data_IF_081360644448
#
_entry.id   IF_081360644448
#
_cell.length_a   1.000
_cell.length_b   1.000
_cell.length_c   1.000
_cell.angle_alpha   90.00
_cell.angle_beta   90.00
_cell.angle_gamma   90.00
#
_symmetry.space_group_name_H-M   'P 1'
#
loop_
_entity.id
_entity.type
_entity.pdbx_description
1 polymer ?
#
# COMPACT_ATOMS: atom_id res chain seq x y z
N UNK A 1 -0.89 -21.37 8.75
CA UNK A 1 -0.71 -20.77 8.51
C UNK A 1 0.86 -20.65 8.87
N UNK A 2 2.05 -20.16 7.96
CA UNK A 2 3.72 -20.59 8.50
C UNK A 2 3.70 -19.70 8.88
N UNK A 3 5.13 -19.49 9.93
CA UNK A 3 4.78 -18.21 10.18
C UNK A 3 6.05 -17.50 10.15
N UNK A 4 6.47 -17.76 8.74
CA UNK A 4 7.06 -16.57 7.71
C UNK A 4 6.15 -15.41 7.31
N UNK A 5 4.93 -16.26 6.82
CA UNK A 5 4.11 -15.47 6.27
C UNK A 5 3.67 -14.37 7.62
N UNK A 6 3.11 -14.88 8.98
CA UNK A 6 2.73 -13.98 10.10
C UNK A 6 3.57 -12.83 9.92
N UNK A 7 4.95 -13.06 10.07
CA UNK A 7 5.99 -11.81 10.46
C UNK A 7 6.40 -10.81 9.13
N UNK A 8 5.80 -11.45 8.08
CA UNK A 8 5.68 -10.40 6.73
C UNK A 8 4.66 -9.66 6.69
N UNK A 9 3.58 -10.20 7.09
CA UNK A 9 2.25 -8.99 7.40
C UNK A 9 2.55 -8.11 8.62
N UNK A 10 2.89 -8.57 10.02
CA UNK A 10 3.20 -7.48 10.57
C UNK A 10 4.51 -6.47 10.25
N UNK A 11 5.35 -6.95 10.01
CA UNK A 11 6.36 -6.33 8.70
C UNK A 11 5.86 -4.66 7.51
N UNK A 12 4.89 -5.68 7.27
CA UNK A 12 4.70 -4.67 5.68
C UNK A 12 3.11 -3.68 5.88
N UNK A 13 2.65 -4.25 7.40
CA UNK A 13 2.13 -3.20 8.41
C UNK A 13 2.72 -2.26 8.99
N UNK A 14 3.51 -2.68 9.65
CA UNK A 14 4.29 -1.37 10.68
C UNK A 14 4.83 -0.50 9.13
N UNK A 15 5.68 -1.17 8.50
CA UNK A 15 6.19 -0.14 7.57
C UNK A 15 4.88 0.42 7.10
N UNK A 16 3.96 0.33 6.25
CA UNK A 16 2.70 1.24 5.92
C UNK A 16 2.60 2.67 6.89
N UNK A 17 2.36 1.67 8.28
CA UNK A 17 2.10 3.07 9.30
C UNK A 17 3.27 3.99 9.57
N UNK A 18 4.57 3.46 9.55
CA UNK A 18 5.68 4.56 9.33
C UNK A 18 6.26 5.18 8.01
N UNK A 19 5.69 4.89 7.10
CA UNK A 19 5.95 5.09 6.04
C UNK A 19 4.71 6.40 5.51
N UNK A 20 3.29 5.52 5.84
CA UNK A 20 2.72 6.25 5.08
C UNK A 20 2.27 6.29 3.56
N UNK A 21 3.26 5.77 3.48
CA UNK A 21 3.07 5.19 1.36
C UNK A 21 1.91 4.66 1.25
N UNK A 22 1.80 4.62 -0.13
CA UNK A 22 0.98 3.77 -1.00
C UNK A 22 1.66 2.11 -1.59
N UNK A 23 0.37 1.03 -1.13
CA UNK A 23 0.60 -0.32 -1.46
C UNK A 23 1.55 -0.43 -2.87
N UNK A 24 1.44 0.85 -3.87
CA UNK A 24 2.34 0.75 -4.92
C UNK A 24 3.37 0.99 -4.31
N UNK A 25 4.06 2.28 -3.83
CA UNK A 25 5.82 2.14 -3.04
C UNK A 25 6.05 0.91 -2.18
N UNK A 26 5.16 0.33 -1.57
CA UNK A 26 5.52 -0.64 -0.87
C UNK A 26 6.04 -1.73 -1.06
N UNK A 27 5.13 -2.33 -2.13
CA UNK A 27 5.01 -3.28 -3.17
C UNK A 27 6.72 -3.05 -3.89
N UNK A 28 6.73 -1.85 -4.65
CA UNK A 28 8.25 -1.32 -4.99
C UNK A 28 9.29 -1.56 -4.09
N UNK A 29 9.04 -1.33 -3.04
CA UNK A 29 10.64 -1.42 -1.73
C UNK A 29 10.81 -2.62 -1.51
N UNK A 30 9.39 -3.90 -0.92
CA UNK A 30 9.83 -4.91 -0.86
C UNK A 30 9.84 -5.67 -1.99
N UNK A 31 9.80 -5.79 -2.86
CA UNK A 31 9.82 -6.65 -4.10
C UNK A 31 8.74 -7.41 -4.20
N UNK A 32 7.84 -7.48 -3.30
CA UNK A 32 6.36 -7.90 -3.57
C UNK A 32 5.43 -7.72 -4.59
N UNK A 33 4.53 -8.10 -5.34
CA UNK A 33 3.44 -8.18 -6.07
C UNK A 33 2.53 -7.48 -5.33
N UNK A 34 2.35 -6.18 -5.88
CA UNK A 34 0.81 -5.20 -5.38
C UNK A 34 -0.33 -5.98 -4.85
N UNK A 35 -0.47 -7.10 -5.62
CA UNK A 35 -1.22 -7.86 -4.80
C UNK A 35 -1.44 -9.24 -3.97
N UNK A 36 -0.04 -9.20 -3.25
CA UNK A 36 0.78 -9.94 -2.62
C UNK A 36 0.28 -9.16 -1.50
N UNK A 37 1.08 -7.89 -1.65
CA UNK A 37 0.93 -6.96 -0.33
C UNK A 37 -0.39 -6.65 0.34
N UNK A 38 -1.51 -6.40 -0.89
CA UNK A 38 -2.66 -5.93 -1.19
C UNK A 38 -3.49 -7.12 0.09
N UNK A 39 -3.44 -8.44 0.18
CA UNK A 39 -4.04 -9.51 -0.05
C UNK A 39 -3.25 -9.95 1.81
N UNK A 40 -2.03 -9.38 1.94
CA UNK A 40 -1.14 -9.46 3.04
C UNK A 40 -1.98 -8.64 4.32
N UNK A 41 -2.09 -7.04 4.21
CA UNK A 41 -2.38 -6.05 4.18
C UNK A 41 -4.06 -6.32 4.93
N UNK A 42 -4.82 -6.69 3.46
CA UNK A 42 -6.45 -6.73 4.22
C UNK A 42 -6.97 -8.39 4.41
N UNK A 43 -6.30 -8.73 4.48
CA UNK A 43 -7.00 -10.14 4.54
C UNK A 43 -5.78 -10.99 5.67
N UNK A 44 -4.83 -10.80 5.70
CA UNK A 44 -3.90 -12.02 6.69
C UNK A 44 -3.68 -10.84 7.63
N UNK A 45 -3.15 -9.63 7.64
CA UNK A 45 -2.48 -8.87 8.81
C UNK A 45 -3.61 -8.99 9.92
N UNK A 46 -5.20 -8.63 9.19
CA UNK A 46 -6.54 -8.87 10.29
C UNK A 46 -6.12 -9.96 11.39
N UNK A 47 -6.40 -11.53 10.92
CA UNK A 47 -6.30 -12.60 11.68
C UNK A 47 -4.39 -12.84 11.94
N UNK A 48 -3.99 -11.98 12.48
CA UNK A 48 -2.79 -11.78 12.81
C UNK A 48 -2.54 -10.29 13.90
N UNK A 49 -2.96 -9.40 13.60
CA UNK A 49 -2.73 -8.57 14.47
C UNK A 49 -4.21 -7.05 14.21
N UNK A 50 -5.41 -7.55 14.65
CA UNK A 50 -6.15 -6.58 14.58
C UNK A 50 -6.13 -4.88 14.97
N UNK A 51 -5.48 -4.78 15.85
CA UNK A 51 -5.24 -2.97 15.92
C UNK A 51 -4.40 -2.67 14.88
N UNK A 52 -3.46 -3.15 14.62
CA UNK A 52 -2.44 -2.77 13.58
C UNK A 52 -2.89 -3.16 11.97
N UNK A 53 -4.00 -4.01 11.90
CA UNK A 53 -4.76 -3.71 10.24
C UNK A 53 -5.63 -2.44 10.91
N UNK A 54 -6.15 -1.97 11.93
CA UNK A 54 -7.38 -1.53 11.76
C UNK A 54 -6.32 0.16 11.28
N UNK A 55 -5.17 0.53 11.91
CA UNK A 55 -4.47 1.23 11.53
C UNK A 55 -4.14 1.47 10.46
N UNK A 56 -3.90 0.17 9.66
CA UNK A 56 -3.34 0.61 8.07
C UNK A 56 -4.64 0.14 7.01
N UNK A 57 -5.58 -0.31 7.43
CA UNK A 57 -6.81 0.20 6.86
C UNK A 57 -7.77 1.51 7.38
N UNK A 58 -7.05 2.71 7.97
CA UNK A 58 -7.68 3.78 7.82
C UNK A 58 -6.41 4.59 7.00
N UNK A 59 -5.34 4.44 6.62
CA UNK A 59 -4.40 5.23 5.96
C UNK A 59 -4.93 4.65 4.73
N UNK A 60 -5.18 3.32 4.02
CA UNK A 60 -5.92 2.79 2.91
C UNK A 60 -6.55 4.22 2.72
N UNK A 61 -7.57 4.35 3.62
CA UNK A 61 -9.11 4.88 3.37
C UNK A 61 -8.84 6.06 2.32
N UNK A 62 -7.77 6.76 4.00
CA UNK A 62 -7.17 8.25 3.22
C UNK A 62 -6.67 7.99 1.79
N UNK A 63 -5.64 7.34 1.24
CA UNK A 63 -5.26 7.06 0.13
C UNK A 63 -6.33 6.91 -1.15
N UNK A 64 -7.14 6.01 -0.74
CA UNK A 64 -8.64 5.75 -1.66
C UNK A 64 -9.58 7.92 -1.89
N UNK A 65 -9.69 8.31 -0.71
CA UNK A 65 -10.00 9.04 -1.33
C UNK A 65 -9.81 10.60 -1.74
N UNK A 66 -7.87 10.44 -1.31
CA UNK A 66 -7.43 11.19 -2.46
C UNK A 66 -6.88 11.72 -3.54
N UNK A 67 -7.36 10.04 -4.00
CA UNK A 67 -6.89 9.38 -5.38
C UNK A 67 -6.98 9.81 -6.58
N UNK A 68 -8.53 10.55 -6.70
CA UNK A 68 -8.31 11.66 -7.93
C UNK A 68 -7.78 12.57 -7.70
N UNK A 69 -7.17 13.04 -6.94
CA UNK A 69 -5.85 14.38 -7.40
C UNK A 69 -5.60 13.82 -7.89
N UNK A 70 -4.52 12.48 -7.44
CA UNK A 70 -3.46 11.81 -7.64
C UNK A 70 -3.78 11.22 -9.01
N UNK A 71 -4.84 10.94 -9.68
CA UNK A 71 -5.06 10.93 -10.95
C UNK A 71 -5.09 11.96 -11.99
N UNK A 72 -5.47 12.98 -11.95
CA UNK A 72 -5.90 14.44 -12.25
C UNK A 72 -4.62 14.95 -12.56
N UNK A 73 -3.16 14.78 -11.42
CA UNK A 73 -2.24 14.81 -11.81
C UNK A 73 -0.70 13.46 -12.66
N UNK A 74 -1.61 12.33 -12.90
CA UNK A 74 -1.06 11.72 -13.31
C UNK A 74 -1.15 11.69 -14.96
N UNK A 75 -2.51 12.30 -15.61
CA UNK A 75 -2.76 12.54 -16.54
C UNK A 75 -2.26 13.89 -16.63
N UNK A 76 -1.88 15.00 -15.95
CA UNK A 76 -1.08 15.82 -16.49
C UNK A 76 0.43 15.62 -16.92
N UNK A 77 1.52 15.04 -15.90
CA UNK A 77 2.52 14.39 -16.28
C UNK A 77 2.55 13.44 -17.71
N UNK A 78 1.55 12.91 -17.93
CA UNK A 78 1.20 11.55 -19.14
C UNK A 78 1.32 12.52 -20.21
N UNK A 79 0.61 14.05 -20.21
CA UNK A 79 0.93 14.78 -21.22
C UNK A 79 1.77 14.98 -21.15
N UNK A 80 2.55 15.89 -20.50
CA UNK A 80 3.79 16.55 -20.49
C UNK A 80 4.85 16.36 -20.96
N UNK A 81 5.18 14.93 -20.49
CA UNK A 81 6.38 13.94 -21.07
C UNK A 81 6.03 13.66 -22.69
N UNK A 82 4.95 13.88 -23.38
CA UNK A 82 4.59 13.74 -24.66
C UNK A 82 5.17 14.95 -25.72
N UNK A 83 4.70 16.04 -25.11
CA UNK A 83 5.12 17.33 -25.83
C UNK A 83 6.55 17.23 -25.52
N UNK A 84 7.89 17.20 -24.31
CA UNK A 84 9.22 17.28 -24.39
C UNK A 84 9.83 15.95 -25.28
N UNK A 85 9.18 15.49 -26.32
CA UNK A 85 9.81 14.03 -27.20
C UNK A 85 9.02 14.12 -28.27
#
# INVERSE_FOLDING_TARGET
MHEHIRHRCVRLGELLIETGETVRVLAKMTGYSKSTVHKDLTERLFLVNEELANEVKEILAYHKSIRHLRGGEATRKKWQSRQTQ
#
